data_IF_493255437071
#
_entry.id   IF_493255437071
#
_cell.length_a   1.000
_cell.length_b   1.000
_cell.length_c   1.000
_cell.angle_alpha   90.00
_cell.angle_beta   90.00
_cell.angle_gamma   90.00
#
_symmetry.space_group_name_H-M   'P 1'
#
loop_
_entity.id
_entity.type
_entity.pdbx_description
1 polymer ?
#
# COMPACT_ATOMS: atom_id res chain seq x y z
N UNK A 1 17.40 81.76 -42.48
CA UNK A 1 17.88 81.35 -41.76
C UNK A 1 17.14 80.79 -40.40
N UNK A 2 16.82 79.84 -40.40
CA UNK A 2 15.93 79.46 -39.38
C UNK A 2 16.70 78.02 -38.70
N UNK A 3 17.17 78.49 -37.74
CA UNK A 3 17.97 77.06 -36.27
C UNK A 3 16.79 75.88 -36.25
N UNK A 4 17.31 74.76 -36.62
CA UNK A 4 16.77 73.73 -35.78
C UNK A 4 16.89 73.13 -34.65
N UNK A 5 16.24 73.07 -33.91
CA UNK A 5 16.14 72.91 -32.15
C UNK A 5 16.61 71.48 -32.13
N UNK A 6 17.88 71.23 -31.74
CA UNK A 6 18.05 69.60 -31.19
C UNK A 6 16.96 69.05 -30.48
N UNK A 7 16.27 67.76 -30.82
CA UNK A 7 15.30 66.44 -30.10
C UNK A 7 16.58 65.93 -28.97
N UNK A 8 16.81 66.28 -27.81
CA UNK A 8 17.32 65.87 -27.05
C UNK A 8 16.00 64.31 -26.36
N UNK A 9 16.20 63.87 -27.19
CA UNK A 9 15.72 62.23 -26.60
C UNK A 9 16.18 62.06 -25.27
N UNK A 10 15.46 62.37 -24.06
CA UNK A 10 15.75 61.93 -23.16
C UNK A 10 15.87 59.81 -22.70
N UNK A 11 16.87 59.41 -22.78
CA UNK A 11 16.91 57.94 -22.46
C UNK A 11 15.79 57.78 -21.41
N UNK A 12 15.06 57.13 -21.33
CA UNK A 12 14.00 56.46 -20.22
C UNK A 12 15.21 55.83 -19.57
N UNK A 13 15.86 55.92 -18.08
CA UNK A 13 16.89 55.59 -17.47
C UNK A 13 16.00 54.65 -16.42
N UNK A 14 15.84 53.38 -16.99
CA UNK A 14 15.01 52.51 -16.05
C UNK A 14 15.52 52.69 -14.51
N UNK A 15 14.72 53.29 -13.94
CA UNK A 15 14.67 53.63 -12.44
C UNK A 15 15.03 52.18 -11.72
N UNK A 16 16.22 53.33 -10.85
CA UNK A 16 17.04 51.93 -9.95
C UNK A 16 16.39 51.31 -9.29
N UNK A 17 14.85 51.60 -8.70
CA UNK A 17 13.58 50.90 -7.87
C UNK A 17 13.08 49.77 -9.11
N UNK A 18 12.76 50.13 -10.28
CA UNK A 18 12.21 49.14 -11.25
C UNK A 18 13.60 48.31 -11.58
N UNK A 19 14.74 48.68 -11.40
CA UNK A 19 15.66 47.40 -11.84
C UNK A 19 16.09 46.43 -10.28
N UNK A 20 15.83 47.41 -9.27
CA UNK A 20 16.20 46.63 -8.17
C UNK A 20 14.94 45.41 -7.31
N UNK A 21 13.54 45.55 -8.53
CA UNK A 21 12.28 44.73 -7.92
C UNK A 21 12.63 43.82 -8.93
N UNK A 22 12.93 44.25 -10.07
CA UNK A 22 13.19 42.95 -11.65
C UNK A 22 14.14 42.23 -10.85
N UNK A 23 15.06 42.66 -10.17
CA UNK A 23 16.56 41.46 -9.66
C UNK A 23 16.40 41.13 -8.34
N UNK A 24 15.01 41.61 -7.45
CA UNK A 24 14.22 40.96 -6.52
C UNK A 24 13.44 39.79 -6.77
N UNK A 25 12.61 40.08 -7.99
CA UNK A 25 11.67 38.87 -8.33
C UNK A 25 11.96 38.06 -9.32
N UNK A 26 13.79 38.01 -10.03
CA UNK A 26 14.37 36.96 -10.59
C UNK A 26 15.13 36.19 -9.78
N UNK A 27 15.36 36.92 -8.58
CA UNK A 27 16.86 35.87 -7.39
C UNK A 27 15.26 35.16 -6.71
N UNK A 28 14.11 35.29 -6.28
CA UNK A 28 12.87 34.80 -5.93
C UNK A 28 12.28 33.65 -6.79
N UNK A 29 12.30 34.18 -7.70
CA UNK A 29 11.92 33.34 -9.09
C UNK A 29 12.77 31.62 -9.43
N UNK A 30 14.23 32.01 -9.54
CA UNK A 30 15.27 31.23 -8.89
C UNK A 30 15.61 30.40 -8.32
N UNK A 31 15.34 30.86 -6.80
CA UNK A 31 15.35 30.13 -5.62
C UNK A 31 13.92 29.04 -5.30
N UNK A 32 13.78 28.51 -6.28
CA UNK A 32 13.15 27.03 -5.86
C UNK A 32 13.57 26.30 -5.34
N UNK A 33 12.87 25.53 -4.12
CA UNK A 33 13.66 24.23 -3.32
C UNK A 33 13.74 23.28 -4.11
N UNK A 34 14.39 22.40 -4.60
CA UNK A 34 14.17 20.76 -5.03
C UNK A 34 14.28 20.12 -3.65
N UNK A 35 13.49 19.49 -3.24
CA UNK A 35 13.08 18.19 -1.88
C UNK A 35 13.36 16.80 -3.15
N UNK A 36 13.76 16.03 -2.61
CA UNK A 36 14.24 14.58 -2.82
C UNK A 36 14.21 13.71 -1.75
N UNK A 37 12.98 12.65 -2.03
CA UNK A 37 12.96 12.02 -1.15
C UNK A 37 12.48 10.30 -1.62
N UNK A 38 13.82 9.58 -1.24
CA UNK A 38 14.35 8.29 -2.10
C UNK A 38 13.79 7.42 -0.78
N UNK A 39 13.03 5.88 -1.03
CA UNK A 39 12.95 4.79 -0.15
C UNK A 39 13.37 3.22 -0.69
N UNK A 40 14.73 3.22 -0.26
CA UNK A 40 15.25 1.92 -0.89
C UNK A 40 14.72 0.62 -0.25
N UNK A 41 14.53 -0.07 -0.95
CA UNK A 41 13.77 -1.64 0.12
C UNK A 41 14.91 -2.60 -0.34
N UNK A 42 15.17 -2.97 0.79
CA UNK A 42 16.42 -4.73 0.77
C UNK A 42 15.54 -5.95 0.88
N UNK A 43 15.73 -6.92 0.67
CA UNK A 43 15.40 -7.70 0.80
C UNK A 43 16.43 -9.27 1.26
N UNK A 44 16.27 -10.02 2.21
CA UNK A 44 17.24 -11.06 2.35
C UNK A 44 16.54 -12.39 2.42
N UNK A 45 16.53 -13.38 1.69
CA UNK A 45 17.03 -13.34 0.37
C UNK A 45 16.72 -12.03 -0.67
N UNK A 46 17.90 -11.72 -1.14
CA UNK A 46 17.56 -10.57 -2.81
C UNK A 46 16.48 -10.75 -3.78
N UNK A 47 15.74 -10.76 -4.61
CA UNK A 47 15.37 -11.12 -5.70
C UNK A 47 13.66 -10.95 -5.17
N UNK A 48 13.26 -10.46 -4.73
CA UNK A 48 11.76 -10.87 -3.80
C UNK A 48 10.90 -9.29 -4.87
N UNK A 49 10.24 -9.41 -5.53
CA UNK A 49 9.30 -8.76 -5.90
C UNK A 49 8.64 -7.58 -5.23
N UNK A 50 8.67 -6.64 -5.21
CA UNK A 50 8.19 -5.68 -4.14
C UNK A 50 7.09 -4.74 -4.97
N UNK A 51 6.27 -4.29 -3.76
CA UNK A 51 4.84 -3.68 -3.93
C UNK A 51 5.27 -2.51 -3.01
N UNK A 52 4.92 -1.32 -3.51
CA UNK A 52 4.81 -0.48 -2.17
C UNK A 52 3.39 0.64 -2.62
N UNK A 53 2.74 0.27 -1.42
CA UNK A 53 1.55 0.92 -1.36
C UNK A 53 0.54 0.31 -2.71
N UNK A 54 0.22 -0.89 -2.84
CA UNK A 54 -0.31 -1.72 -3.91
C UNK A 54 0.20 -1.55 -5.46
N UNK A 55 1.14 -0.77 -5.55
CA UNK A 55 1.99 -0.39 -6.97
C UNK A 55 3.20 -1.36 -6.82
N UNK A 56 3.26 -2.07 -7.87
CA UNK A 56 4.54 -2.82 -8.50
C UNK A 56 5.69 -2.13 -8.88
N UNK A 57 6.50 -2.21 -7.80
CA UNK A 57 7.82 -1.06 -8.09
C UNK A 57 9.06 -2.03 -8.71
N UNK A 58 9.18 -3.31 -8.58
CA UNK A 58 10.39 -4.18 -8.72
C UNK A 58 11.09 -4.98 -7.87
N UNK A 59 12.21 -5.69 -8.53
CA UNK A 59 13.00 -6.90 -7.72
C UNK A 59 13.89 -5.86 -6.45
N UNK A 60 14.01 -6.37 -5.26
CA UNK A 60 14.77 -6.00 -4.40
C UNK A 60 16.49 -6.25 -4.92
N UNK A 61 17.29 -5.84 -4.70
CA UNK A 61 17.25 -4.05 -4.53
C UNK A 61 16.33 -3.08 -5.15
N UNK A 62 15.21 -2.38 -4.49
CA UNK A 62 14.84 -1.45 -5.82
C UNK A 62 14.54 -0.29 -4.67
N UNK A 63 14.60 1.01 -5.14
CA UNK A 63 14.41 2.52 -4.69
C UNK A 63 13.09 3.08 -5.87
N UNK A 64 12.11 3.26 -4.64
CA UNK A 64 11.24 4.29 -5.10
C UNK A 64 11.27 5.68 -4.39
N UNK A 65 11.06 7.07 -5.62
CA UNK A 65 10.14 8.00 -5.41
C UNK A 65 9.55 8.34 -4.17
N UNK A 66 8.84 9.08 -3.38
CA UNK A 66 7.66 9.12 -2.69
C UNK A 66 7.72 10.79 -2.02
N UNK A 67 6.51 11.58 -2.59
CA UNK A 67 6.22 13.04 -2.24
C UNK A 67 5.90 12.80 -0.69
N UNK A 68 5.04 12.20 -0.17
CA UNK A 68 4.50 12.42 1.59
C UNK A 68 5.41 11.75 2.39
N UNK A 69 5.66 11.81 3.46
CA UNK A 69 5.35 11.25 4.91
C UNK A 69 4.49 10.40 5.69
N UNK A 70 4.20 9.26 5.97
CA UNK A 70 3.80 8.48 6.70
C UNK A 70 3.69 6.93 6.61
N UNK A 71 2.90 5.97 7.12
CA UNK A 71 3.13 4.98 7.06
C UNK A 71 2.75 4.31 5.43
N UNK A 72 3.62 3.53 5.08
CA UNK A 72 3.71 2.99 3.75
C UNK A 72 3.24 1.09 4.01
N UNK A 73 2.81 0.92 2.76
CA UNK A 73 2.62 -0.90 2.94
C UNK A 73 4.02 -1.22 2.39
N UNK A 74 4.56 -1.96 2.76
CA UNK A 74 5.48 -2.53 1.66
C UNK A 74 4.88 -3.77 1.88
N UNK A 75 4.64 -4.57 0.46
CA UNK A 75 4.30 -6.13 0.33
C UNK A 75 5.71 -6.65 -0.32
N UNK A 76 6.52 -7.55 0.19
CA UNK A 76 7.52 -8.60 -0.34
C UNK A 76 7.03 -9.66 -0.79
N UNK A 77 7.23 -10.65 -1.88
CA UNK A 77 7.06 -11.46 -2.46
C UNK A 77 7.94 -12.66 -3.27
N UNK A 78 8.26 -13.48 -3.06
CA UNK A 78 9.34 -14.33 -2.81
C UNK A 78 8.98 -15.84 -3.30
N UNK A 79 9.43 -16.41 -4.43
CA UNK A 79 9.06 -17.90 -4.25
C UNK A 79 9.51 -18.94 -3.54
N UNK A 80 8.85 -19.81 -2.84
CA UNK A 80 9.77 -20.96 -1.33
C UNK A 80 9.64 -19.90 -0.34
N UNK A 81 9.19 -18.73 -0.27
CA UNK A 81 9.13 -17.67 1.43
C UNK A 81 7.62 -17.36 1.06
N UNK A 82 7.40 -16.84 2.46
CA UNK A 82 6.24 -16.21 2.81
C UNK A 82 5.93 -15.11 2.18
N UNK A 83 4.54 -14.37 1.99
CA UNK A 83 4.83 -12.88 1.60
C UNK A 83 4.61 -12.24 2.91
N UNK A 84 5.30 -11.37 2.92
CA UNK A 84 5.13 -10.50 4.12
C UNK A 84 5.19 -9.15 3.56
N UNK A 85 3.83 -8.34 4.36
CA UNK A 85 3.16 -7.14 4.07
C UNK A 85 3.53 -6.35 5.68
N UNK A 86 3.95 -5.60 5.77
CA UNK A 86 4.67 -4.85 6.54
C UNK A 86 3.99 -3.34 6.38
N UNK A 87 3.49 -2.64 7.33
CA UNK A 87 3.13 -1.65 7.43
C UNK A 87 4.14 -0.49 8.33
N UNK A 88 5.12 0.18 7.00
CA UNK A 88 6.80 0.98 7.38
C UNK A 88 6.36 2.52 8.15
N UNK A 89 6.36 2.90 9.12
CA UNK A 89 6.25 4.24 8.94
C UNK A 89 7.49 5.01 8.48
N UNK A 90 7.24 5.87 8.00
CA UNK A 90 8.08 6.94 7.52
C UNK A 90 7.56 8.07 8.25
N UNK A 91 8.21 8.68 9.21
CA UNK A 91 8.22 9.66 10.07
C UNK A 91 8.71 11.12 9.38
N UNK A 92 8.20 12.12 9.13
CA UNK A 92 8.48 13.16 8.78
C UNK A 92 9.13 13.90 9.95
N UNK A 93 10.33 14.42 9.06
CA UNK A 93 11.19 15.60 9.85
C UNK A 93 10.79 16.84 10.49
N UNK A 94 11.30 17.30 11.38
CA UNK A 94 10.74 18.59 12.30
C UNK A 94 10.17 19.76 10.78
N UNK A 95 11.39 19.90 10.33
CA UNK A 95 11.17 20.74 9.20
C UNK A 95 10.20 20.81 7.78
N UNK A 96 9.54 19.42 8.13
CA UNK A 96 8.36 19.10 6.97
C UNK A 96 6.86 19.33 7.62
N UNK A 97 7.01 19.69 9.03
CA UNK A 97 5.76 19.58 9.79
C UNK A 97 4.82 20.97 9.33
N UNK A 98 3.17 20.92 8.93
CA UNK A 98 2.46 22.10 8.68
C UNK A 98 2.93 23.42 10.14
N UNK A 99 2.86 24.40 9.34
CA UNK A 99 2.81 25.53 8.41
C UNK A 99 4.71 25.17 8.52
N UNK A 100 5.92 25.46 8.87
CA UNK A 100 7.33 25.26 8.53
C UNK A 100 7.42 24.50 7.18
N UNK A 101 6.63 23.76 6.60
CA UNK A 101 6.81 22.65 5.33
C UNK A 101 7.06 23.73 4.66
N UNK A 102 5.91 24.81 4.52
CA UNK A 102 5.84 25.15 3.50
C UNK A 102 7.19 26.66 3.07
N UNK A 103 7.64 26.82 3.97
CA UNK A 103 8.99 27.72 3.97
C UNK A 103 9.91 26.58 3.95
N UNK A 104 10.38 25.88 4.30
CA UNK A 104 11.68 24.72 4.09
C UNK A 104 11.79 24.45 3.16
N UNK A 105 10.76 23.85 2.55
CA UNK A 105 10.44 23.40 1.03
C UNK A 105 10.56 24.33 -0.09
N UNK A 106 9.99 25.62 0.06
CA UNK A 106 9.94 26.50 -1.13
C UNK A 106 11.33 27.46 -0.55
N UNK A 107 12.09 28.05 0.38
CA UNK A 107 12.83 28.73 0.85
C UNK A 107 14.17 28.07 1.37
N UNK A 108 14.33 26.30 0.88
CA UNK A 108 15.81 26.19 0.89
C UNK A 108 16.94 26.34 0.29
N UNK A 109 17.46 27.50 0.63
CA UNK A 109 18.28 27.80 -0.74
C UNK A 109 19.51 26.62 -1.13
N UNK A 110 18.84 25.73 -0.36
CA UNK A 110 19.91 24.47 -0.44
C UNK A 110 18.78 22.91 -1.06
N UNK A 111 19.37 22.35 -1.60
CA UNK A 111 18.75 21.18 -2.07
C UNK A 111 18.56 19.98 -1.15
N UNK A 112 17.78 19.67 -0.12
CA UNK A 112 17.24 18.55 0.55
C UNK A 112 17.04 17.29 0.40
N UNK A 113 18.25 16.33 0.59
CA UNK A 113 17.92 15.11 0.11
C UNK A 113 17.22 13.92 1.38
N UNK A 114 16.19 13.58 1.16
CA UNK A 114 16.02 12.25 2.49
C UNK A 114 15.64 11.12 1.63
N UNK A 115 16.96 10.23 1.96
CA UNK A 115 17.39 8.74 1.59
C UNK A 115 17.67 7.75 2.56
N UNK A 116 16.65 6.98 2.57
CA UNK A 116 16.04 5.89 3.32
C UNK A 116 16.15 4.39 2.96
N UNK A 117 16.78 3.59 3.74
CA UNK A 117 17.38 2.17 3.27
C UNK A 117 16.49 1.04 4.24
N UNK A 118 15.33 0.41 3.92
CA UNK A 118 14.86 -0.43 4.56
C UNK A 118 14.90 -2.18 4.17
N UNK A 119 15.27 -3.06 5.04
CA UNK A 119 15.89 -4.18 5.06
C UNK A 119 14.85 -5.14 5.74
N UNK A 120 14.33 -5.98 4.97
CA UNK A 120 13.50 -7.22 5.47
C UNK A 120 14.14 -8.48 5.39
N UNK A 121 14.25 -9.29 6.33
CA UNK A 121 14.38 -11.27 6.55
C UNK A 121 12.83 -11.63 5.82
N UNK A 122 12.76 -11.99 4.91
CA UNK A 122 12.35 -13.10 4.54
C UNK A 122 12.08 -14.85 4.98
N UNK A 123 10.95 -15.15 5.56
CA UNK A 123 10.98 -16.54 6.30
C UNK A 123 10.46 -17.66 4.91
N UNK A 124 11.15 -18.92 4.98
CA UNK A 124 10.83 -19.62 4.03
C UNK A 124 9.37 -19.74 4.16
N UNK A 125 8.76 -20.57 3.25
CA UNK A 125 7.13 -21.10 3.44
C UNK A 125 7.71 -22.50 3.27
N UNK A 126 6.98 -22.54 5.00
CA UNK A 126 6.85 -24.29 5.56
C UNK A 126 5.95 -24.62 4.08
N UNK A 127 6.14 -26.08 3.24
CA UNK A 127 5.03 -26.63 2.36
C UNK A 127 5.43 -27.46 3.53
N UNK A 128 3.98 -27.45 3.76
CA UNK A 128 3.45 -29.22 4.87
C UNK A 128 3.53 -30.02 3.89
N UNK A 129 3.66 -31.36 4.06
CA UNK A 129 4.35 -32.58 3.19
C UNK A 129 2.74 -33.15 2.99
N UNK A 130 2.50 -33.01 1.74
CA UNK A 130 0.88 -33.26 0.94
C UNK A 130 0.64 -34.51 1.91
N UNK A 131 1.29 -35.35 2.55
CA UNK A 131 0.56 -36.55 2.83
C UNK A 131 -0.44 -36.03 4.27
N UNK A 132 0.30 -35.14 4.92
CA UNK A 132 -0.33 -34.34 6.16
C UNK A 132 -2.01 -33.35 5.60
N UNK A 133 -1.66 -33.12 4.60
CA UNK A 133 -2.79 -32.67 4.08
C UNK A 133 -3.99 -33.29 3.60
N UNK A 134 -3.25 -34.34 2.87
CA UNK A 134 -4.82 -35.66 2.57
C UNK A 134 -5.38 -35.78 3.68
N UNK A 135 -4.18 -36.31 4.89
CA UNK A 135 -5.00 -37.19 6.36
C UNK A 135 -5.72 -36.33 6.71
N UNK A 136 -5.38 -34.96 6.91
CA UNK A 136 -6.51 -34.20 7.50
C UNK A 136 -7.95 -34.06 6.71
N UNK A 137 -7.63 -33.65 5.12
CA UNK A 137 -8.71 -34.13 4.48
C UNK A 137 -9.14 -35.43 4.53
N UNK A 138 -9.09 -36.74 4.45
CA UNK A 138 -9.67 -37.57 4.80
C UNK A 138 -10.23 -37.24 6.26
N UNK A 139 -9.69 -37.03 7.27
CA UNK A 139 -10.17 -36.95 8.89
C UNK A 139 -11.69 -36.33 8.79
N UNK A 140 -11.37 -35.20 7.83
CA UNK A 140 -12.60 -34.17 7.87
C UNK A 140 -13.86 -34.80 6.97
N UNK A 141 -13.41 -35.53 6.12
CA UNK A 141 -14.45 -36.77 5.64
C UNK A 141 -14.79 -37.57 6.50
N UNK A 142 -13.85 -37.83 6.27
CA UNK A 142 -14.62 -39.62 7.44
C UNK A 142 -15.59 -38.94 8.97
N UNK A 143 -15.40 -37.89 9.11
CA UNK A 143 -16.10 -37.36 10.17
C UNK A 143 -17.52 -37.06 9.95
N UNK A 144 -17.64 -36.60 8.37
CA UNK A 144 -18.88 -36.25 8.36
C UNK A 144 -19.88 -37.57 7.47
N UNK A 145 -18.72 -38.30 7.19
CA UNK A 145 -19.83 -39.28 6.97
C UNK A 145 -19.95 -40.94 7.82
N UNK A 146 -19.30 -40.66 8.80
CA UNK A 146 -20.00 -41.32 10.35
C UNK A 146 -21.12 -40.44 11.15
N UNK A 147 -21.85 -39.21 10.25
CA UNK A 147 -22.45 -38.78 10.82
C UNK A 147 -22.66 -37.90 12.39
N UNK A 148 -21.16 -38.22 12.90
CA UNK A 148 -20.70 -36.81 13.18
C UNK A 148 -20.61 -35.17 13.22
N UNK A 149 -21.96 -34.62 13.22
CA UNK A 149 -22.34 -33.08 12.79
C UNK A 149 -22.64 -33.08 14.75
N UNK A 150 -21.35 -32.65 15.26
CA UNK A 150 -21.23 -32.17 16.50
C UNK A 150 -22.84 -31.45 16.69
N UNK A 151 -23.85 -31.75 17.72
CA UNK A 151 -25.07 -31.15 18.04
C UNK A 151 -24.07 -29.78 18.81
N UNK A 152 -24.64 -28.86 18.20
CA UNK A 152 -24.85 -27.53 18.43
C UNK A 152 -25.45 -27.30 19.90
N UNK A 153 -24.96 -27.70 21.08
CA UNK A 153 -25.43 -27.52 22.16
C UNK A 153 -24.16 -26.31 22.76
N UNK A 154 -24.90 -25.47 22.92
CA UNK A 154 -24.12 -24.60 23.71
C UNK A 154 -24.07 -24.70 24.90
N UNK A 155 -22.58 -24.46 25.44
CA UNK A 155 -22.37 -23.47 26.54
C UNK A 155 -20.34 -23.46 26.21
N UNK A 156 -20.07 -22.19 25.41
CA UNK A 156 -18.80 -22.30 25.90
C UNK A 156 -17.56 -22.00 24.88
N UNK A 157 -18.00 -21.11 23.49
CA UNK A 157 -17.28 -20.47 23.28
C UNK A 157 -15.76 -19.93 23.81
N UNK A 158 -14.53 -20.45 23.39
CA UNK A 158 -13.85 -19.56 24.01
C UNK A 158 -13.95 -17.95 23.46
N UNK A 159 -13.81 -17.54 24.40
CA UNK A 159 -14.41 -15.85 24.64
C UNK A 159 -12.71 -15.19 24.01
N UNK A 160 -13.01 -14.75 22.73
CA UNK A 160 -12.12 -14.42 21.92
C UNK A 160 -13.01 -12.96 23.00
N UNK A 161 -11.88 -12.12 23.81
CA UNK A 161 -12.10 -11.15 24.60
C UNK A 161 -11.75 -9.63 23.51
N UNK A 162 -13.11 -9.69 22.69
CA UNK A 162 -12.43 -8.28 21.96
C UNK A 162 -12.95 -7.49 23.20
N UNK A 163 -11.58 -6.28 23.21
CA UNK A 163 -12.24 -5.29 24.12
C UNK A 163 -12.37 -4.47 23.90
N UNK A 164 -13.98 -4.04 24.58
CA UNK A 164 -15.02 -3.07 24.63
C UNK A 164 -15.78 -2.43 23.49
N UNK A 165 -16.64 -3.19 23.46
CA UNK A 165 -17.80 -1.94 22.56
C UNK A 165 -19.14 -2.46 23.27
N UNK A 166 -20.09 -1.68 23.92
CA UNK A 166 -21.48 -1.98 24.52
C UNK A 166 -22.27 -2.35 23.80
N UNK A 167 -23.23 -3.69 24.12
CA UNK A 167 -23.92 -3.66 23.62
C UNK A 167 -25.42 -3.05 23.17
N UNK A 168 -26.13 -2.84 21.95
CA UNK A 168 -27.25 -2.28 21.48
C UNK A 168 -28.17 -3.27 21.18
N UNK A 169 -29.35 -3.90 21.56
CA UNK A 169 -30.02 -5.02 21.64
C UNK A 169 -30.81 -4.96 20.50
N UNK A 170 -31.31 -6.45 19.75
CA UNK A 170 -31.96 -5.90 18.85
C UNK A 170 -33.24 -7.08 18.45
N UNK A 171 -34.66 -6.33 18.16
CA UNK A 171 -35.78 -7.51 18.48
C UNK A 171 -36.62 -8.03 17.84
N UNK A 172 -36.52 -9.36 17.56
CA UNK A 172 -37.25 -10.09 16.59
C UNK A 172 -37.36 -11.09 16.88
N UNK A 173 -37.95 -11.31 17.97
CA UNK A 173 -38.43 -12.64 18.42
C UNK A 173 -39.95 -12.84 17.77
N UNK A 174 -40.36 -14.09 16.89
CA UNK A 174 -41.54 -14.15 16.33
C UNK A 174 -41.96 -14.30 14.87
N UNK A 175 -41.64 -16.23 14.60
CA UNK A 175 -42.03 -16.13 13.69
C UNK A 175 -42.48 -18.63 13.87
N UNK A 176 -43.49 -18.54 13.46
CA UNK A 176 -43.50 -20.07 13.53
C UNK A 176 -43.47 -20.79 12.36
N UNK A 177 -42.59 -22.21 12.85
CA UNK A 177 -41.82 -22.91 11.90
C UNK A 177 -42.97 -23.79 11.10
N UNK A 178 -42.99 -23.84 9.73
CA UNK A 178 -43.42 -25.30 8.55
C UNK A 178 -42.13 -25.98 8.36
N UNK A 179 -42.26 -27.55 8.20
CA UNK A 179 -41.49 -28.17 7.86
C UNK A 179 -41.29 -28.14 6.06
N UNK A 180 -39.81 -27.81 5.82
CA UNK A 180 -39.78 -28.01 4.34
C UNK A 180 -38.81 -29.45 4.02
N UNK A 181 -39.33 -29.95 3.46
CA UNK A 181 -38.95 -30.79 2.60
C UNK A 181 -37.89 -31.65 2.52
N UNK A 182 -37.08 -32.64 2.61
CA UNK A 182 -35.63 -33.47 2.53
C UNK A 182 -35.22 -32.86 1.18
N UNK A 183 -33.73 -32.43 1.07
CA UNK A 183 -33.21 -32.32 -0.30
C UNK A 183 -33.01 -33.46 -0.81
N UNK A 184 -33.73 -33.44 -2.05
CA UNK A 184 -33.28 -34.51 -3.06
C UNK A 184 -31.61 -34.65 -3.22
N UNK A 185 -31.69 -35.82 -3.36
CA UNK A 185 -30.06 -36.65 -4.09
C UNK A 185 -29.28 -35.14 -5.13
N UNK A 186 -28.31 -35.47 -5.12
CA UNK A 186 -27.22 -35.01 -6.38
C UNK A 186 -27.00 -36.09 -6.88
N UNK A 187 -26.82 -36.19 -8.20
CA UNK A 187 -26.99 -37.27 -9.00
C UNK A 187 -25.64 -36.60 -9.50
N UNK A 188 -24.77 -37.13 -9.64
CA UNK A 188 -23.06 -36.86 -10.13
C UNK A 188 -23.35 -36.58 -11.85
N UNK A 189 -22.79 -35.59 -12.35
CA UNK A 189 -22.94 -35.08 -14.05
C UNK A 189 -21.91 -36.45 -14.64
N UNK A 190 -22.42 -36.82 -16.09
CA UNK A 190 -22.08 -37.68 -16.56
C UNK A 190 -20.27 -37.82 -17.40
N UNK A 191 -19.31 -38.27 -16.83
CA UNK A 191 -17.83 -38.07 -17.12
C UNK A 191 -17.50 -37.67 -18.61
N UNK A 192 -16.88 -36.46 -19.13
CA UNK A 192 -16.46 -36.40 -20.60
C UNK A 192 -15.68 -38.11 -21.34
N UNK A 193 -16.39 -37.80 -22.18
CA UNK A 193 -16.05 -39.07 -23.21
C UNK A 193 -14.75 -39.10 -23.89
N UNK A 194 -13.76 -39.86 -23.21
CA UNK A 194 -12.78 -40.54 -24.32
C UNK A 194 -12.40 -39.78 -25.93
N UNK A 195 -11.64 -39.31 -26.30
CA UNK A 195 -11.04 -38.35 -27.32
C UNK A 195 -10.59 -39.33 -28.21
N UNK A 196 -11.36 -40.18 -29.49
CA UNK A 196 -10.24 -40.50 -30.43
C UNK A 196 -9.66 -40.06 -31.36
N UNK A 197 -8.41 -39.97 -31.59
CA UNK A 197 -7.34 -39.61 -32.12
C UNK A 197 -8.23 -40.02 -34.06
N UNK A 198 -8.08 -38.99 -35.14
CA UNK A 198 -7.94 -38.81 -36.03
C UNK A 198 -7.10 -39.72 -37.25
N UNK A 199 -7.31 -39.98 -38.16
CA UNK A 199 -6.48 -40.63 -39.23
C UNK A 199 -5.49 -39.32 -40.23
#
# INVERSE_FOLDING_TARGET
MHTANPCTIRPHLLQPRAAQLLLLCLVLMTSTGCVRRRLTVRSNPPGALVYVDNQMIGTTPCSVDFTYYGTREIRLIKSGYETLTVNQPIPAPWYQVPPLDFVSDNFALHKIRDDRTVSFNLQPQMMLPVEEVIRRGEELRSRTVTGQVMQASGTGAPVVTQPGVPNAGSPFEGAPSMPLAPPGGFTPAPSPAPTEPWP
#
